data_IF_888905830385
#
_entry.id   IF_888905830385
#
_cell.length_a   1.000
_cell.length_b   1.000
_cell.length_c   1.000
_cell.angle_alpha   90.00
_cell.angle_beta   90.00
_cell.angle_gamma   90.00
#
_symmetry.space_group_name_H-M   'P 1'
#
loop_
_entity.id
_entity.type
_entity.pdbx_description
1 polymer ?
#
# COMPACT_ATOMS: atom_id res chain seq x y z
N UNK A 1 -0.47 11.60 11.83
CA UNK A 1 0.26 12.17 11.04
C UNK A 1 -0.29 11.99 9.49
N UNK A 2 -0.61 10.37 9.78
CA UNK A 2 -1.76 9.89 7.81
C UNK A 2 -2.84 9.21 8.42
N UNK A 3 -3.37 9.35 9.61
CA UNK A 3 -5.13 8.50 10.53
C UNK A 3 -6.05 8.69 9.83
N UNK A 4 -5.89 9.96 8.67
CA UNK A 4 -6.88 10.01 7.93
C UNK A 4 -6.81 9.66 6.60
N UNK A 5 -5.76 9.08 6.35
CA UNK A 5 -5.96 7.91 5.26
C UNK A 5 -6.57 6.80 5.27
N UNK A 6 -6.86 6.12 7.00
CA UNK A 6 -6.87 4.78 7.21
C UNK A 6 -8.07 4.72 8.01
N UNK A 7 -8.79 5.99 8.26
CA UNK A 7 -9.42 6.28 9.19
C UNK A 7 -11.02 6.74 8.25
N UNK A 8 -11.31 7.31 6.87
CA UNK A 8 -11.56 8.37 6.37
C UNK A 8 -13.20 8.16 6.55
N UNK A 9 -13.89 9.13 6.86
CA UNK A 9 -15.52 9.59 7.47
C UNK A 9 -16.39 9.54 6.09
N UNK A 10 -15.49 9.94 4.55
CA UNK A 10 -16.44 10.10 3.74
C UNK A 10 -14.73 9.60 2.18
N UNK A 11 -15.35 8.81 1.69
CA UNK A 11 -14.98 8.79 0.13
C UNK A 11 -15.15 8.56 -1.04
N UNK A 12 -14.44 9.25 -2.22
CA UNK A 12 -14.91 9.12 -3.61
C UNK A 12 -14.41 8.24 -4.17
N UNK A 13 -15.06 7.47 -5.13
CA UNK A 13 -14.48 6.42 -6.28
C UNK A 13 -14.60 7.01 -7.35
N UNK A 14 -13.18 7.56 -8.40
CA UNK A 14 -13.40 8.53 -9.29
C UNK A 14 -13.06 7.78 -10.60
N UNK A 15 -13.67 7.74 -11.26
CA UNK A 15 -13.91 6.63 -12.96
C UNK A 15 -15.05 5.21 -12.25
N UNK A 16 -15.72 5.50 -11.59
CA UNK A 16 -16.94 4.30 -11.66
C UNK A 16 -17.75 4.38 -12.42
N UNK A 17 -18.26 3.50 -13.13
CA UNK A 17 -19.67 3.65 -14.24
C UNK A 17 -20.80 3.04 -13.74
N UNK A 18 -21.77 3.35 -14.27
CA UNK A 18 -23.11 3.00 -14.29
C UNK A 18 -23.41 2.06 -15.28
N UNK A 19 -22.53 2.20 -16.49
CA UNK A 19 -22.74 1.06 -17.34
C UNK A 19 -22.57 -0.73 -17.29
N UNK A 20 -23.02 -1.34 -17.36
CA UNK A 20 -23.38 -2.89 -16.74
C UNK A 20 -22.13 -3.46 -18.10
N UNK A 21 -22.21 -2.65 -19.05
CA UNK A 21 -21.32 -3.29 -20.04
C UNK A 21 -19.76 -3.16 -19.77
N UNK A 22 -19.54 -1.99 -19.55
CA UNK A 22 -18.04 -1.87 -19.20
C UNK A 22 -17.75 -2.03 -17.20
N UNK A 23 -18.46 -2.40 -16.60
CA UNK A 23 -18.99 -2.89 -15.41
C UNK A 23 -18.00 -4.22 -15.11
N UNK A 24 -17.66 -5.09 -16.21
CA UNK A 24 -17.20 -6.43 -15.94
C UNK A 24 -15.96 -6.03 -15.73
N UNK A 25 -15.11 -5.07 -16.08
CA UNK A 25 -13.35 -4.31 -15.94
C UNK A 25 -12.99 -3.65 -15.94
N UNK A 26 -14.10 -2.66 -15.07
CA UNK A 26 -13.87 -1.42 -14.32
C UNK A 26 -13.20 -1.21 -13.14
N UNK A 27 -12.37 -1.24 -12.84
CA UNK A 27 -11.48 -1.19 -11.90
C UNK A 27 -11.83 -0.34 -10.84
N UNK A 28 -12.24 1.00 -10.89
CA UNK A 28 -13.04 1.74 -10.35
C UNK A 28 -14.42 1.29 -9.34
N UNK A 29 -15.03 0.24 -10.20
CA UNK A 29 -15.97 -0.39 -9.65
C UNK A 29 -15.71 -1.81 -8.53
N UNK A 30 -14.27 -2.20 -9.08
CA UNK A 30 -13.93 -3.04 -8.25
C UNK A 30 -13.57 -2.78 -6.44
N UNK A 31 -12.94 -1.09 -6.69
CA UNK A 31 -13.47 -0.48 -5.40
C UNK A 31 -14.27 -0.13 -5.06
N UNK A 32 -15.06 0.18 -5.32
CA UNK A 32 -16.50 0.49 -4.84
C UNK A 32 -17.31 -0.69 -4.27
N UNK A 33 -17.15 -1.71 -5.33
CA UNK A 33 -17.62 -2.87 -4.92
C UNK A 33 -16.68 -3.54 -3.57
N UNK A 34 -15.53 -3.24 -3.68
CA UNK A 34 -14.54 -3.82 -2.64
C UNK A 34 -14.92 -3.15 -1.14
N UNK A 35 -14.78 -1.74 -1.13
CA UNK A 35 -15.27 -1.10 0.04
C UNK A 35 -16.93 -1.71 0.05
N UNK A 36 -18.07 -1.95 -0.43
CA UNK A 36 -19.24 -2.04 0.29
C UNK A 36 -18.73 -3.38 0.73
N UNK A 37 -18.33 -4.49 0.29
CA UNK A 37 -18.47 -5.42 0.44
C UNK A 37 -17.13 -5.52 2.34
N UNK A 38 -16.42 -4.97 2.41
CA UNK A 38 -15.59 -5.29 3.15
C UNK A 38 -16.64 -4.23 4.36
N UNK A 39 -17.75 -3.81 4.22
CA UNK A 39 -18.62 -2.84 4.89
C UNK A 39 -17.42 -1.43 5.52
N UNK A 40 -16.97 -0.48 4.48
CA UNK A 40 -16.81 0.79 4.80
C UNK A 40 -17.68 1.52 5.69
N UNK A 41 -17.39 1.69 6.72
CA UNK A 41 -18.09 2.95 8.25
C UNK A 41 -18.46 4.29 7.58
N UNK A 42 -17.88 4.81 6.69
CA UNK A 42 -18.26 6.35 6.07
C UNK A 42 -19.27 6.15 4.74
N UNK A 43 -19.03 7.56 4.32
CA UNK A 43 -20.07 7.38 2.94
C UNK A 43 -19.24 7.31 1.82
N UNK A 44 -20.05 7.06 0.76
CA UNK A 44 -19.04 6.50 -0.17
C UNK A 44 -19.62 7.41 -1.47
N UNK A 45 -19.01 7.92 -2.44
CA UNK A 45 -19.53 8.74 -3.12
C UNK A 45 -19.00 8.54 -4.96
N UNK A 46 -19.85 7.79 -5.67
CA UNK A 46 -19.13 7.00 -6.87
C UNK A 46 -19.13 8.16 -7.70
N UNK A 47 -18.09 8.65 -8.51
CA UNK A 47 -18.13 9.69 -9.32
C UNK A 47 -17.70 9.40 -10.80
N UNK A 48 -18.42 9.79 -11.79
CA UNK A 48 -18.36 9.79 -13.29
C UNK A 48 -18.62 11.02 -13.65
N UNK A 49 -18.33 11.81 -15.24
CA UNK A 49 -18.19 12.61 -16.04
C UNK A 49 -19.95 12.20 -16.44
N UNK A 50 -20.37 11.51 -16.82
CA UNK A 50 -21.34 10.89 -16.94
C UNK A 50 -23.18 10.95 -16.33
N UNK A 51 -21.86 10.68 -15.04
CA UNK A 51 -23.29 11.31 -14.04
C UNK A 51 -24.15 9.37 -13.78
N UNK A 52 -25.27 9.08 -13.09
CA UNK A 52 -26.00 8.65 -13.12
C UNK A 52 -26.30 7.71 -11.54
N UNK A 53 -26.61 6.17 -11.28
CA UNK A 53 -27.11 5.51 -10.24
C UNK A 53 -26.26 4.13 -10.49
N UNK A 54 -25.08 3.92 -9.42
CA UNK A 54 -24.92 2.51 -9.06
C UNK A 54 -25.77 2.04 -7.76
N UNK A 55 -26.59 0.97 -8.10
CA UNK A 55 -27.06 0.28 -6.77
C UNK A 55 -28.10 1.67 -6.10
N UNK A 56 -27.94 1.75 -5.13
CA UNK A 56 -28.47 3.33 -4.47
C UNK A 56 -27.57 3.97 -4.56
N UNK A 57 -26.71 4.37 -5.01
CA UNK A 57 -25.75 5.48 -4.80
C UNK A 57 -25.75 6.19 -6.31
N UNK A 58 -25.83 7.91 -5.89
CA UNK A 58 -25.75 8.52 -6.95
C UNK A 58 -24.24 8.68 -7.37
N UNK A 59 -24.40 9.00 -8.35
CA UNK A 59 -23.06 9.02 -9.43
C UNK A 59 -23.04 10.72 -9.81
N UNK A 60 -21.97 11.46 -9.06
CA UNK A 60 -21.68 12.80 -9.48
C UNK A 60 -21.09 13.12 -10.37
N UNK A 61 -20.77 13.77 -10.94
CA UNK A 61 -19.92 14.73 -12.37
C UNK A 61 -19.23 15.13 -11.92
N UNK A 62 -18.69 15.47 -10.88
CA UNK A 62 -17.18 16.22 -10.23
C UNK A 62 -17.33 15.90 -8.74
N UNK A 63 -15.82 15.81 -8.14
CA UNK A 63 -15.79 15.74 -6.85
C UNK A 63 -16.29 17.01 -5.99
N UNK A 64 -16.09 18.18 -6.64
CA UNK A 64 -16.97 19.32 -5.93
C UNK A 64 -18.64 19.27 -5.86
N UNK A 65 -18.84 18.76 -6.57
CA UNK A 65 -20.69 18.10 -6.16
C UNK A 65 -21.28 17.50 -5.18
N UNK A 66 -19.99 16.63 -4.31
CA UNK A 66 -20.00 15.36 -3.72
C UNK A 66 -21.01 16.73 -2.20
N UNK A 67 -21.90 16.49 -1.55
CA UNK A 67 -22.56 16.71 -0.63
C UNK A 67 -21.46 16.36 1.04
N UNK A 68 -21.19 17.63 1.55
CA UNK A 68 -20.64 17.66 2.85
C UNK A 68 -18.94 17.55 2.24
N UNK A 69 -18.45 17.24 3.76
CA UNK A 69 -17.20 16.89 3.62
C UNK A 69 -16.69 15.71 3.05
N UNK A 70 -15.34 15.73 2.12
CA UNK A 70 -14.79 14.78 1.55
C UNK A 70 -13.36 14.37 1.94
N UNK A 71 -12.88 13.38 2.48
CA UNK A 71 -11.74 13.06 3.24
C UNK A 71 -10.77 12.25 2.42
N UNK A 72 -11.06 11.60 1.77
CA UNK A 72 -10.24 10.24 0.86
C UNK A 72 -11.14 10.36 -0.43
N UNK A 73 -9.67 10.54 -1.54
CA UNK A 73 -9.90 9.83 -3.05
C UNK A 73 -9.28 8.92 -3.39
N UNK A 74 -10.30 7.65 -4.14
CA UNK A 74 -9.61 7.00 -4.54
C UNK A 74 -9.66 6.94 -6.33
N UNK A 75 -8.65 7.52 -7.38
CA UNK A 75 -8.85 7.79 -8.48
C UNK A 75 -8.53 6.76 -9.52
N UNK A 76 -9.07 6.09 -10.58
CA UNK A 76 -9.07 5.06 -11.44
C UNK A 76 -8.71 5.48 -13.21
N UNK A 77 -9.19 6.84 -13.33
CA UNK A 77 -8.86 8.22 -15.03
C UNK A 77 -7.47 7.81 -14.97
N UNK A 78 -7.65 8.60 -16.30
CA UNK A 78 -6.57 7.86 -17.10
C UNK A 78 -5.61 9.71 -16.69
N UNK A 79 -4.24 8.94 -17.09
CA UNK A 79 -3.03 10.31 -16.17
C UNK A 79 -3.15 11.55 -16.59
N UNK A 80 -3.42 12.04 -18.15
CA UNK A 80 -4.13 13.23 -18.39
C UNK A 80 -5.02 14.15 -17.57
N UNK A 81 -6.33 13.58 -17.40
CA UNK A 81 -7.11 14.15 -16.54
C UNK A 81 -6.88 14.12 -15.08
N UNK A 82 -5.69 13.71 -14.03
CA UNK A 82 -5.24 13.72 -13.20
C UNK A 82 -5.08 15.36 -12.46
N UNK A 83 -4.18 15.98 -13.07
CA UNK A 83 -3.55 17.51 -12.96
C UNK A 83 -4.93 18.15 -12.27
N UNK A 84 -6.33 18.14 -13.31
CA UNK A 84 -7.66 18.66 -12.49
C UNK A 84 -8.45 18.34 -11.67
N UNK A 85 -8.07 16.87 -11.82
CA UNK A 85 -8.82 16.33 -10.53
C UNK A 85 -7.97 16.99 -9.08
N UNK A 86 -6.88 16.84 -9.14
CA UNK A 86 -6.19 17.46 -7.34
C UNK A 86 -6.73 18.49 -7.42
N UNK A 87 -6.53 19.50 -8.84
CA UNK A 87 -7.24 20.73 -8.50
C UNK A 87 -8.60 20.62 -7.70
N UNK A 88 -9.70 20.32 -8.21
CA UNK A 88 -11.09 20.12 -7.58
C UNK A 88 -10.90 19.36 -6.17
N UNK A 89 -10.07 18.24 -6.21
CA UNK A 89 -9.80 17.99 -4.87
C UNK A 89 -9.27 18.94 -3.91
N UNK A 90 -8.44 19.58 -4.15
CA UNK A 90 -7.70 20.48 -2.84
C UNK A 90 -8.80 21.89 -2.80
N UNK A 91 -9.60 22.52 -3.79
CA UNK A 91 -10.89 23.54 -3.54
C UNK A 91 -12.08 22.37 -3.21
N UNK A 92 -11.92 21.27 -2.80
CA UNK A 92 -12.88 20.53 -1.82
C UNK A 92 -12.48 20.49 -0.44
N UNK A 93 -10.97 20.94 -0.23
CA UNK A 93 -10.17 20.13 0.99
C UNK A 93 -10.12 18.65 1.50
N UNK A 94 -10.05 18.06 0.32
CA UNK A 94 -9.54 17.05 0.65
C UNK A 94 -8.39 16.91 0.97
N UNK A 95 -8.24 15.63 1.76
CA UNK A 95 -7.11 15.30 2.41
C UNK A 95 -5.92 14.22 1.75
N UNK A 96 -6.61 13.09 1.39
CA UNK A 96 -5.88 12.21 0.79
C UNK A 96 -5.91 11.94 -0.92
N UNK A 97 -5.34 11.71 -1.87
CA UNK A 97 -5.73 10.90 -3.14
C UNK A 97 -4.93 9.85 -3.09
N UNK A 98 -5.55 8.89 -3.41
CA UNK A 98 -4.80 7.52 -3.85
C UNK A 98 -4.96 7.36 -5.34
N UNK A 99 -3.97 7.08 -6.10
CA UNK A 99 -3.68 6.87 -7.64
C UNK A 99 -3.43 5.21 -7.87
N UNK A 100 -4.75 4.65 -8.83
CA UNK A 100 -4.81 3.82 -9.64
C UNK A 100 -4.05 3.66 -11.08
N UNK A 101 -4.08 4.65 -11.43
CA UNK A 101 -3.55 5.43 -12.19
C UNK A 101 -1.96 5.63 -12.58
N UNK A 102 -1.84 4.70 -13.35
CA UNK A 102 -0.68 4.61 -14.30
C UNK A 102 -0.06 5.52 -15.71
N UNK A 103 1.47 5.81 -15.73
CA UNK A 103 1.93 6.81 -17.04
C UNK A 103 2.11 7.74 -16.31
N UNK A 104 3.24 7.50 -15.40
CA UNK A 104 3.84 8.26 -14.99
C UNK A 104 5.36 8.42 -14.78
N UNK A 105 6.19 8.33 -13.77
CA UNK A 105 7.44 7.86 -13.97
C UNK A 105 7.89 6.53 -14.32
N UNK A 106 6.99 5.66 -13.87
CA UNK A 106 7.39 3.99 -14.16
C UNK A 106 7.33 4.01 -15.84
N UNK A 107 6.40 4.88 -16.42
CA UNK A 107 6.38 5.04 -17.62
C UNK A 107 8.14 5.17 -18.45
N UNK A 108 8.83 5.75 -17.78
CA UNK A 108 10.71 6.49 -18.34
C UNK A 108 10.75 7.37 -19.50
N UNK A 109 9.57 7.68 -19.23
CA UNK A 109 9.27 8.89 -20.51
C UNK A 109 8.94 10.65 -19.81
N UNK A 110 10.10 11.21 -20.99
CA UNK A 110 10.06 12.44 -20.60
C UNK A 110 8.34 12.95 -19.92
N UNK A 111 7.04 12.67 -20.29
CA UNK A 111 6.34 13.12 -20.42
C UNK A 111 5.63 12.27 -19.04
N UNK A 112 5.82 11.32 -18.86
CA UNK A 112 5.07 10.83 -17.35
C UNK A 112 5.90 11.33 -16.06
N UNK A 113 7.53 11.58 -16.87
CA UNK A 113 8.33 12.14 -15.57
C UNK A 113 7.91 13.83 -15.43
N UNK A 114 7.52 14.57 -16.02
CA UNK A 114 7.06 15.97 -15.91
C UNK A 114 5.62 15.73 -15.46
N UNK A 115 5.05 15.47 -15.88
CA UNK A 115 3.07 14.71 -15.10
C UNK A 115 3.43 14.18 -13.81
N UNK A 116 4.53 13.69 -13.34
CA UNK A 116 4.59 13.45 -11.78
C UNK A 116 5.36 14.59 -11.37
N UNK A 117 5.79 15.33 -11.32
CA UNK A 117 6.14 16.19 -10.94
C UNK A 117 5.52 17.33 -10.66
N UNK A 118 4.46 17.62 -11.86
CA UNK A 118 3.46 18.72 -11.93
C UNK A 118 2.14 18.09 -11.01
N UNK A 119 1.72 16.51 -10.87
CA UNK A 119 0.93 16.61 -9.87
C UNK A 119 1.16 16.74 -8.26
N UNK A 120 2.71 16.56 -8.23
CA UNK A 120 3.45 16.80 -6.48
C UNK A 120 3.01 17.99 -6.28
N UNK A 121 3.41 19.12 -7.35
CA UNK A 121 3.44 20.43 -6.98
C UNK A 121 2.07 20.99 -6.97
N UNK A 122 1.02 20.53 -7.56
CA UNK A 122 0.08 20.83 -7.35
C UNK A 122 -0.90 20.17 -6.35
N UNK A 123 -0.20 19.31 -5.43
CA UNK A 123 -0.96 18.50 -4.10
C UNK A 123 -0.28 19.44 -2.97
N UNK A 124 0.90 19.92 -3.40
CA UNK A 124 1.36 20.55 -2.06
C UNK A 124 0.90 21.42 -2.04
N UNK A 125 0.73 22.72 -3.14
CA UNK A 125 0.17 23.76 -2.71
C UNK A 125 -1.06 23.87 -2.30
N UNK A 126 -2.21 22.60 -2.82
CA UNK A 126 -3.82 22.36 -2.48
C UNK A 126 -3.65 21.75 -0.78
N UNK A 127 -3.09 21.68 -0.55
CA UNK A 127 -2.23 20.49 1.26
C UNK A 127 -3.17 19.29 1.44
N UNK A 128 -2.70 18.73 -0.15
CA UNK A 128 -3.51 17.51 -0.03
C UNK A 128 -1.91 16.39 -0.55
N UNK A 129 -2.14 15.31 0.37
CA UNK A 129 -1.11 14.35 0.55
C UNK A 129 -1.66 13.03 -0.58
N UNK A 130 -0.82 12.58 -1.66
CA UNK A 130 -0.69 11.69 -2.15
C UNK A 130 -0.23 10.55 -2.22
N UNK A 131 -0.99 9.33 -2.53
CA UNK A 131 -0.45 7.37 -2.42
C UNK A 131 -0.39 7.41 -3.47
N UNK A 132 0.76 6.68 -3.75
CA UNK A 132 1.14 6.20 -5.82
C UNK A 132 1.73 7.36 -6.52
N UNK A 133 1.69 7.90 -7.36
CA UNK A 133 0.61 6.77 -8.31
C UNK A 133 1.21 5.52 -8.73
N UNK A 134 0.27 4.74 -9.80
CA UNK A 134 0.49 3.19 -10.25
C UNK A 134 0.50 2.28 -8.65
N UNK A 135 -0.82 2.62 -8.09
CA UNK A 135 -0.53 1.58 -6.69
C UNK A 135 -2.00 1.17 -6.83
N UNK A 136 -2.12 -0.02 -5.21
CA UNK A 136 -3.48 -0.71 -5.53
C UNK A 136 -4.08 0.19 -4.20
N UNK A 137 -2.97 0.84 -3.44
CA UNK A 137 -3.44 1.55 -2.67
C UNK A 137 -3.56 1.23 -0.94
N UNK A 138 -4.91 1.44 -0.23
CA UNK A 138 -5.15 0.80 0.73
C UNK A 138 -5.75 -0.30 1.46
N UNK A 139 -5.60 -1.23 2.06
CA UNK A 139 -6.56 -2.03 2.77
C UNK A 139 -6.54 -1.75 4.51
N UNK A 140 -7.70 -1.62 4.51
CA UNK A 140 -7.69 -1.55 6.17
C UNK A 140 -9.03 -1.86 6.73
N UNK A 141 -9.30 -3.05 6.64
CA UNK A 141 -10.03 -4.10 7.41
C UNK A 141 -11.38 -3.08 8.65
N UNK A 142 -10.71 -2.60 9.41
CA UNK A 142 -11.24 -1.64 10.76
C UNK A 142 -12.34 -0.87 10.30
N UNK A 143 -11.64 -0.18 9.00
CA UNK A 143 -12.78 1.32 8.82
C UNK A 143 -13.47 0.66 6.94
N UNK A 144 -13.00 -0.75 6.87
CA UNK A 144 -13.40 -1.37 5.19
C UNK A 144 -13.12 -1.16 4.02
N UNK A 145 -12.26 -0.26 4.34
CA UNK A 145 -10.97 -0.14 2.93
C UNK A 145 -10.76 -0.79 2.17
N UNK A 146 -10.91 -1.48 0.86
CA UNK A 146 -10.31 -2.28 0.33
C UNK A 146 -9.66 -2.09 -1.31
N UNK A 147 -9.13 -2.85 -1.60
CA UNK A 147 -8.75 -2.57 -3.59
C UNK A 147 -9.10 -4.13 -3.72
N UNK A 148 -9.59 -4.97 -3.24
CA UNK A 148 -9.67 -6.29 -3.73
C UNK A 148 -11.11 -6.83 -3.05
N UNK A 149 -12.21 -7.91 -4.03
CA UNK A 149 -13.05 -8.23 -3.41
C UNK A 149 -12.84 -9.45 -2.67
N UNK A 150 -12.33 -10.35 -2.38
CA UNK A 150 -11.95 -11.40 -1.92
C UNK A 150 -11.27 -11.32 -0.78
N UNK A 151 -10.32 -9.98 -0.08
CA UNK A 151 -10.19 -9.93 1.03
C UNK A 151 -11.12 -9.98 2.46
N UNK A 152 -9.88 -10.64 3.08
CA UNK A 152 -11.46 -10.42 4.59
C UNK A 152 -11.79 -9.37 5.31
N UNK A 153 -13.17 -9.11 5.76
CA UNK A 153 -13.41 -7.41 6.24
C UNK A 153 -12.60 -7.83 7.85
N UNK A 154 -11.68 -8.68 8.06
CA UNK A 154 -12.04 -8.82 9.32
C UNK A 154 -10.47 -8.34 10.10
N UNK A 155 -9.97 -7.78 10.61
CA UNK A 155 -9.15 -7.37 11.51
C UNK A 155 -8.22 -7.82 11.78
N UNK A 156 -6.80 -7.88 11.77
CA UNK A 156 -5.47 -8.61 12.08
C UNK A 156 -4.74 -7.13 13.11
N UNK A 157 -3.01 -8.05 13.09
CA UNK A 157 -2.46 -7.15 13.77
C UNK A 157 -0.89 -6.88 12.92
N UNK A 158 -0.71 -7.26 11.48
CA UNK A 158 -0.02 -7.47 10.84
C UNK A 158 -0.35 -5.97 9.67
N UNK A 159 0.62 -4.98 10.14
CA UNK A 159 0.93 -4.12 8.64
C UNK A 159 1.90 -4.44 7.96
N UNK A 160 1.02 -4.08 6.52
CA UNK A 160 1.81 -4.57 5.51
C UNK A 160 2.46 -3.36 4.49
N UNK A 161 3.43 -2.92 3.80
CA UNK A 161 4.11 -1.85 2.58
C UNK A 161 4.46 -2.29 1.73
N UNK A 162 4.14 -2.27 0.40
CA UNK A 162 4.70 -2.66 -0.32
C UNK A 162 4.72 -1.94 -1.69
N UNK A 163 5.70 -1.77 -2.02
CA UNK A 163 6.24 -0.74 -3.43
C UNK A 163 5.14 -0.96 -4.71
N UNK A 164 5.47 -2.60 -5.25
CA UNK A 164 4.50 -3.77 -6.28
C UNK A 164 3.03 -3.66 -5.51
N UNK A 165 2.37 -3.17 -6.79
CA UNK A 165 0.81 -3.42 -6.60
C UNK A 165 0.29 -4.83 -6.78
N UNK A 166 0.85 -5.72 -7.44
CA UNK A 166 1.32 -7.12 -7.98
C UNK A 166 1.49 -8.16 -6.23
N UNK A 167 2.52 -7.63 -6.12
CA UNK A 167 3.17 -8.43 -4.71
C UNK A 167 2.32 -8.32 -3.76
N UNK A 168 1.43 -6.72 -3.49
CA UNK A 168 0.47 -6.33 -2.27
C UNK A 168 -0.61 -7.31 -2.21
N UNK A 169 -1.15 -7.52 -3.70
CA UNK A 169 -2.31 -8.30 -3.78
C UNK A 169 -2.00 -10.25 -3.60
N UNK A 170 -0.84 -10.58 -4.39
CA UNK A 170 -0.32 -11.60 -4.02
C UNK A 170 0.42 -12.29 -2.39
N UNK A 171 1.19 -11.33 -2.14
CA UNK A 171 1.23 -11.02 -0.38
C UNK A 171 0.50 -11.39 0.56
N UNK A 172 -0.69 -10.55 0.23
CA UNK A 172 -1.81 -10.14 1.27
C UNK A 172 -2.97 -11.61 1.05
N UNK A 173 -3.22 -12.29 -0.08
CA UNK A 173 -3.89 -13.32 -0.37
C UNK A 173 -3.11 -14.64 0.16
N UNK A 174 -1.97 -14.61 -0.34
CA UNK A 174 -1.22 -15.88 0.24
C UNK A 174 -0.95 -15.91 1.71
N UNK A 175 -0.98 -14.96 2.21
CA UNK A 175 -0.66 -14.80 4.11
C UNK A 175 -2.27 -15.06 4.49
N UNK A 176 -3.14 -14.75 3.80
CA UNK A 176 -4.46 -14.81 4.43
C UNK A 176 -4.90 -16.02 4.27
N UNK A 177 -4.44 -17.05 3.71
CA UNK A 177 -4.92 -18.23 3.17
C UNK A 177 -4.02 -19.05 4.50
N UNK A 178 -2.84 -18.72 5.18
CA UNK A 178 -2.13 -19.06 6.07
C UNK A 178 -2.47 -18.35 7.49
N UNK A 179 -3.90 -17.92 7.65
CA UNK A 179 -4.61 -17.07 8.62
C UNK A 179 -4.09 -16.18 9.30
N UNK A 180 -3.34 -15.67 8.35
CA UNK A 180 -2.54 -13.73 8.92
C UNK A 180 -3.95 -13.06 8.84
N UNK A 181 -3.99 -12.05 9.17
CA UNK A 181 -4.93 -11.12 9.24
C UNK A 181 -4.35 -9.88 9.25
N UNK A 182 -4.51 -8.43 9.10
CA UNK A 182 -3.82 -7.41 8.50
C UNK A 182 -4.71 -6.41 9.34
N UNK A 183 -3.98 -5.65 9.52
CA UNK A 183 -4.60 -4.43 11.00
C UNK A 183 -4.45 -2.96 9.24
N UNK A 184 -3.12 -3.21 8.61
CA UNK A 184 -3.76 -2.52 7.59
C UNK A 184 -2.68 -2.98 6.81
N UNK A 185 -2.80 -2.82 4.91
CA UNK A 185 -2.05 -3.16 3.89
C UNK A 185 -1.93 -1.68 3.19
N UNK A 186 -0.89 -1.70 2.85
CA UNK A 186 -0.33 -0.06 1.53
C UNK A 186 0.33 -0.90 0.26
N UNK A 187 -0.42 -0.55 -0.67
CA UNK A 187 0.34 -0.69 -1.83
C UNK A 187 0.72 0.94 -2.24
N UNK A 188 1.73 1.36 -2.46
CA UNK A 188 1.88 3.00 -2.25
C UNK A 188 3.13 3.01 -3.34
N UNK A 189 3.14 2.43 -4.59
CA UNK A 189 3.72 2.49 -5.95
C UNK A 189 4.94 2.77 -5.98
N UNK A 190 4.69 4.41 -6.99
CA UNK A 190 6.06 5.09 -7.65
C UNK A 190 6.11 6.01 -6.05
N UNK A 191 5.54 6.13 -4.58
CA UNK A 191 5.90 7.20 -4.22
C UNK A 191 6.17 8.73 -4.12
N UNK A 192 5.21 9.01 -4.97
CA UNK A 192 5.94 10.41 -5.34
C UNK A 192 5.20 11.50 -3.86
N UNK A 193 4.44 11.29 -2.74
CA UNK A 193 4.34 12.15 -1.71
C UNK A 193 4.60 10.78 -0.60
N UNK A 194 3.33 10.28 -0.20
CA UNK A 194 3.76 9.23 0.98
C UNK A 194 4.72 8.45 0.31
N UNK A 195 5.43 7.92 1.39
CA UNK A 195 6.64 6.78 0.52
C UNK A 195 6.79 5.72 2.03
N UNK A 196 7.58 4.56 1.40
CA UNK A 196 7.97 3.97 2.49
C UNK A 196 8.12 4.43 4.14
N UNK A 197 8.90 5.36 3.86
CA UNK A 197 9.54 6.14 5.66
C UNK A 197 8.24 6.16 6.40
N UNK A 198 7.38 7.03 5.91
CA UNK A 198 5.51 8.30 6.44
C UNK A 198 5.38 6.78 6.91
N UNK A 199 4.94 5.66 5.85
CA UNK A 199 4.12 4.33 6.10
C UNK A 199 4.69 3.68 7.46
N UNK A 200 6.13 3.45 7.54
CA UNK A 200 7.05 2.31 8.38
C UNK A 200 6.50 3.26 9.74
N UNK A 201 6.81 4.87 9.99
CA UNK A 201 6.91 5.97 11.06
C UNK A 201 5.21 5.71 11.70
N UNK A 202 4.31 5.96 10.66
CA UNK A 202 2.95 5.66 10.86
C UNK A 202 2.79 3.68 11.78
N UNK A 203 3.06 3.04 11.25
CA UNK A 203 3.33 1.29 11.82
C UNK A 203 3.68 1.23 13.01
N UNK A 204 4.83 2.25 13.01
CA UNK A 204 5.68 2.10 14.26
C UNK A 204 5.07 2.27 15.75
N UNK A 205 4.27 3.48 15.63
CA UNK A 205 3.86 3.72 16.36
C UNK A 205 2.01 3.62 16.71
N UNK A 206 1.70 2.61 15.79
CA UNK A 206 -0.08 2.03 15.59
C UNK A 206 -0.20 0.79 16.60
N UNK A 207 -0.89 1.43 17.41
CA UNK A 207 -1.83 0.20 18.77
C UNK A 207 -2.34 -0.90 18.25
N UNK A 208 -2.90 -0.75 16.89
CA UNK A 208 -3.35 -1.78 15.81
C UNK A 208 -2.29 -2.72 15.20
N UNK A 209 -1.15 -2.34 14.90
CA UNK A 209 0.03 -3.27 14.15
C UNK A 209 0.92 -3.70 15.11
N UNK A 210 1.14 -4.60 15.40
CA UNK A 210 2.25 -5.68 16.34
C UNK A 210 3.33 -5.81 15.27
N UNK A 211 3.10 -6.36 13.73
CA UNK A 211 4.14 -7.01 13.31
C UNK A 211 3.89 -5.97 12.03
N UNK A 212 5.25 -5.56 11.71
CA UNK A 212 5.50 -4.88 10.08
C UNK A 212 6.11 -6.19 9.23
N UNK A 213 5.83 -6.31 7.80
CA UNK A 213 6.37 -6.70 6.47
C UNK A 213 5.95 -5.35 5.92
N UNK A 214 7.24 -5.59 5.36
CA UNK A 214 7.90 -4.63 4.29
C UNK A 214 8.31 -5.53 2.55
N UNK A 215 7.46 -5.19 1.62
CA UNK A 215 8.02 -5.52 0.06
C UNK A 215 8.21 -4.13 -0.19
N UNK A 216 9.63 -3.81 -0.81
CA UNK A 216 10.62 -2.81 -1.29
C UNK A 216 11.74 -3.26 -2.25
N UNK A 217 11.35 -2.26 -3.74
CA UNK A 217 12.33 -2.59 -4.63
C UNK A 217 13.33 -0.90 -4.48
N UNK A 218 13.20 -0.25 -3.82
CA UNK A 218 14.26 1.24 -3.86
C UNK A 218 13.54 1.93 -2.82
N UNK A 219 14.58 3.04 -2.59
CA UNK A 219 13.96 4.26 -1.35
C UNK A 219 14.54 5.22 -2.20
N UNK A 220 13.85 6.45 -2.06
CA UNK A 220 14.20 7.44 -2.27
C UNK A 220 15.07 8.48 -1.69
N UNK A 221 15.03 8.27 0.05
CA UNK A 221 16.08 8.88 0.65
C UNK A 221 16.49 7.55 2.15
N UNK A 222 17.31 7.10 1.29
CA UNK A 222 18.11 5.87 2.60
C UNK A 222 18.34 6.44 3.35
N UNK A 223 18.61 7.66 3.81
CA UNK A 223 19.38 7.83 5.03
C UNK A 223 17.34 8.24 6.15
N UNK A 224 16.92 8.52 5.82
CA UNK A 224 15.55 8.82 6.45
C UNK A 224 15.04 7.16 6.28
N UNK A 225 15.08 6.25 5.26
CA UNK A 225 14.73 5.15 5.53
C UNK A 225 15.07 4.20 6.79
N UNK A 226 16.46 4.36 6.74
CA UNK A 226 17.59 3.64 7.90
C UNK A 226 16.65 3.85 9.19
N UNK A 227 16.89 5.44 9.50
CA UNK A 227 16.47 6.12 10.74
C UNK A 227 15.10 5.65 11.23
N UNK A 228 13.87 5.62 10.23
CA UNK A 228 12.60 4.59 10.40
C UNK A 228 12.71 3.59 10.59
N UNK A 229 13.58 2.80 9.52
CA UNK A 229 13.92 1.45 9.82
C UNK A 229 13.92 1.11 11.58
N UNK A 230 15.27 1.75 11.70
CA UNK A 230 15.78 1.55 13.64
C UNK A 230 14.92 1.82 14.47
N UNK A 231 13.98 2.86 14.30
CA UNK A 231 12.78 2.85 15.54
C UNK A 231 11.76 1.90 15.20
N UNK A 232 11.43 1.37 14.05
CA UNK A 232 10.36 0.56 13.66
C UNK A 232 10.92 -0.75 14.39
N UNK A 233 11.93 -1.23 14.37
CA UNK A 233 13.08 -2.74 14.93
C UNK A 233 12.52 -2.70 16.54
N UNK A 234 13.15 -1.00 16.69
CA UNK A 234 13.44 -1.06 18.21
C UNK A 234 11.74 -1.20 19.12
N UNK A 235 10.77 -1.17 18.30
CA UNK A 235 9.18 -1.18 18.49
C UNK A 235 8.45 -2.40 18.34
N UNK A 236 9.11 -2.81 17.25
CA UNK A 236 7.88 -4.18 16.39
C UNK A 236 9.23 -4.63 15.92
N UNK A 237 8.94 -6.14 16.10
CA UNK A 237 9.30 -6.67 14.24
C UNK A 237 9.18 -6.30 13.33
N UNK A 238 9.99 -6.39 12.28
CA UNK A 238 10.44 -5.56 11.24
C UNK A 238 10.79 -7.00 10.13
N UNK A 239 10.19 -7.63 9.00
CA UNK A 239 10.34 -8.18 8.21
C UNK A 239 10.41 -7.67 6.85
N UNK A 240 11.40 -7.47 6.09
CA UNK A 240 11.61 -7.12 4.71
C UNK A 240 11.97 -7.93 4.24
N UNK A 241 11.06 -7.92 3.08
CA UNK A 241 11.52 -8.69 1.65
C UNK A 241 12.20 -7.33 0.80
N UNK A 242 13.53 -7.06 0.23
CA UNK A 242 14.16 -6.29 -0.71
C UNK A 242 13.94 -7.08 -1.73
N UNK A 243 13.23 -6.71 -2.58
CA UNK A 243 13.22 -7.41 -4.60
C UNK A 243 14.33 -7.18 -5.06
N UNK A 244 15.01 -7.73 -5.96
CA UNK A 244 16.35 -7.56 -6.58
C UNK A 244 17.54 -7.88 -5.67
N UNK A 245 17.31 -8.83 -4.87
CA UNK A 245 18.70 -9.31 -3.93
C UNK A 245 19.86 -9.78 -3.94
N UNK A 246 19.10 -10.83 -5.12
CA UNK A 246 19.87 -11.85 -5.78
C UNK A 246 20.59 -11.13 -7.10
N UNK A 247 21.53 -11.27 -7.61
CA UNK A 247 22.36 -10.91 -9.26
C UNK A 247 21.37 -11.17 -10.09
N UNK A 248 20.66 -12.41 -9.92
CA UNK A 248 19.41 -12.58 -10.81
C UNK A 248 18.17 -11.58 -10.79
N UNK A 249 18.03 -11.37 -9.90
CA UNK A 249 16.90 -10.63 -9.29
C UNK A 249 17.07 -8.94 -9.60
N UNK A 250 18.35 -8.37 -9.07
CA UNK A 250 19.00 -7.09 -9.68
C UNK A 250 19.23 -6.72 -10.84
N UNK A 251 19.42 -7.94 -11.85
CA UNK A 251 19.22 -7.81 -13.15
C UNK A 251 17.82 -7.84 -14.08
N UNK A 252 16.93 -8.63 -13.43
CA UNK A 252 15.42 -8.79 -13.89
C UNK A 252 14.83 -6.75 -13.15
N UNK A 253 15.58 -6.09 -12.27
CA UNK A 253 15.27 -5.14 -11.77
C UNK A 253 15.67 -4.26 -12.34
N UNK A 254 16.96 -4.16 -13.06
CA UNK A 254 17.78 -3.43 -13.70
C UNK A 254 18.60 -3.33 -14.87
N UNK A 255 18.74 -2.49 -15.73
CA UNK A 255 19.30 -2.82 -17.32
C UNK A 255 21.03 -1.86 -17.22
N UNK A 256 21.72 -1.82 -16.58
CA UNK A 256 22.83 -1.33 -15.56
C UNK A 256 23.95 -2.18 -14.85
N UNK A 257 24.56 -2.62 -15.45
CA UNK A 257 25.76 -3.72 -14.79
C UNK A 257 26.08 -3.41 -13.77
N UNK A 258 27.00 -2.29 -13.50
CA UNK A 258 28.00 -2.35 -12.83
C UNK A 258 27.57 -1.46 -11.50
N UNK A 259 26.62 -0.98 -11.59
CA UNK A 259 26.23 0.30 -10.33
C UNK A 259 24.66 -1.08 -9.17
N UNK A 260 24.47 -1.95 -9.98
CA UNK A 260 23.87 -3.14 -9.10
C UNK A 260 24.71 -3.85 -7.95
N UNK A 261 25.94 -4.04 -8.67
CA UNK A 261 26.21 -5.11 -7.12
C UNK A 261 26.87 -4.26 -6.37
N UNK A 262 27.15 -3.15 -6.35
CA UNK A 262 26.95 -1.85 -5.17
C UNK A 262 26.22 -1.77 -4.40
N UNK A 263 24.73 -1.78 -5.31
CA UNK A 263 23.65 -1.34 -3.99
C UNK A 263 23.07 -2.58 -3.58
N UNK A 264 23.29 -3.70 -4.10
CA UNK A 264 23.08 -5.08 -3.30
C UNK A 264 23.73 -4.70 -2.08
N UNK A 265 25.18 -4.72 -2.15
CA UNK A 265 26.07 -4.95 -0.56
C UNK A 265 25.55 -3.72 0.16
N UNK A 266 25.38 -2.48 0.15
CA UNK A 266 24.65 -1.50 0.60
C UNK A 266 23.48 -1.61 1.02
N UNK A 267 22.27 -2.66 0.63
CA UNK A 267 21.46 -2.39 0.87
C UNK A 267 21.42 -4.23 2.08
N UNK A 268 22.35 -5.19 1.90
CA UNK A 268 22.70 -5.83 2.77
C UNK A 268 23.34 -6.08 3.96
N UNK A 269 24.09 -4.95 3.91
CA UNK A 269 24.66 -4.11 5.14
C UNK A 269 24.06 -3.58 6.22
N UNK A 270 22.59 -2.69 5.79
CA UNK A 270 22.17 -1.74 6.16
C UNK A 270 20.95 -2.76 6.88
N UNK A 271 20.34 -3.85 6.20
CA UNK A 271 18.99 -4.71 6.83
C UNK A 271 19.89 -5.27 7.75
N UNK A 272 21.22 -5.86 7.67
CA UNK A 272 22.26 -6.67 8.83
C UNK A 272 22.33 -5.34 9.92
N UNK A 273 22.89 -4.35 9.93
CA UNK A 273 22.87 -3.55 11.19
C UNK A 273 21.87 -2.90 11.64
N UNK A 274 20.70 -3.10 10.95
CA UNK A 274 19.30 -2.77 11.44
C UNK A 274 18.39 -3.58 12.02
N UNK A 275 19.01 -4.92 12.04
CA UNK A 275 18.55 -6.26 12.92
C UNK A 275 17.04 -6.45 12.68
N UNK A 276 16.58 -6.28 11.34
CA UNK A 276 15.30 -6.51 10.69
C UNK A 276 15.62 -7.84 10.21
N UNK A 277 14.38 -8.75 10.42
CA UNK A 277 14.23 -10.08 9.58
C UNK A 277 14.38 -9.61 8.09
N UNK A 278 14.77 -10.56 7.84
CA UNK A 278 15.16 -10.65 5.91
C UNK A 278 13.87 -11.77 5.04
N UNK A 279 13.31 -11.36 4.75
CA UNK A 279 12.42 -12.61 3.82
C UNK A 279 12.99 -12.68 2.15
N UNK A 280 13.13 -13.73 1.50
CA UNK A 280 13.77 -13.70 -0.20
C UNK A 280 12.21 -13.82 -0.86
N UNK A 281 11.36 -14.53 -0.42
CA UNK A 281 10.19 -14.58 -1.40
C UNK A 281 9.18 -14.10 -0.57
N UNK A 282 7.85 -14.05 -1.61
CA UNK A 282 6.74 -13.99 -0.56
C UNK A 282 6.21 -15.02 -0.12
N UNK A 283 6.27 -15.89 -0.24
CA UNK A 283 6.25 -17.28 0.73
C UNK A 283 6.85 -17.20 1.97
N UNK A 284 8.02 -17.08 1.85
CA UNK A 284 8.91 -16.89 3.22
C UNK A 284 8.94 -15.55 4.38
N UNK A 285 8.13 -14.79 3.20
CA UNK A 285 7.65 -13.16 4.38
C UNK A 285 6.30 -13.77 5.05
N UNK A 286 5.33 -14.46 4.22
CA UNK A 286 3.67 -15.12 5.17
C UNK A 286 4.39 -15.92 5.93
N UNK A 287 5.62 -16.95 5.85
CA UNK A 287 5.69 -17.78 6.92
C UNK A 287 6.50 -17.16 7.85
N UNK A 288 7.27 -16.54 8.11
CA UNK A 288 7.93 -15.74 9.34
C UNK A 288 6.94 -14.91 9.72
N UNK A 289 5.39 -14.62 9.06
CA UNK A 289 4.34 -13.61 9.68
C UNK A 289 3.95 -14.87 10.29
N UNK A 290 3.76 -16.13 9.90
CA UNK A 290 3.00 -17.32 11.10
C UNK A 290 3.34 -17.59 11.82
N UNK A 291 5.08 -17.34 11.72
CA UNK A 291 6.22 -17.11 12.63
C UNK A 291 6.23 -16.79 13.90
N UNK A 292 6.03 -15.26 13.45
CA UNK A 292 6.48 -14.25 14.65
C UNK A 292 4.79 -13.87 15.04
N UNK A 293 3.36 -14.19 14.19
CA UNK A 293 2.09 -13.86 14.81
C UNK A 293 2.00 -15.17 15.71
N UNK A 294 2.42 -16.61 15.66
CA UNK A 294 1.43 -17.83 16.33
C UNK A 294 2.62 -18.65 17.63
N UNK A 295 3.81 -18.61 17.14
CA UNK A 295 5.32 -19.02 17.72
C UNK A 295 5.73 -18.06 19.25
N UNK A 296 5.69 -18.58 20.09
CA UNK A 296 6.22 -17.93 21.20
C UNK A 296 7.69 -17.18 20.61
N UNK A 297 8.50 -16.18 21.50
CA UNK A 297 10.00 -15.89 21.25
C UNK A 297 10.38 -17.26 22.74
N UNK A 298 11.39 -17.82 22.03
CA UNK A 298 12.11 -19.04 22.40
C UNK A 298 12.69 -18.06 23.62
N UNK A 299 12.52 -18.31 25.04
CA UNK A 299 12.98 -17.56 26.20
C UNK A 299 14.54 -18.37 26.37
N UNK A 300 15.26 -19.10 25.46
CA UNK A 300 16.29 -19.61 25.60
C UNK A 300 16.70 -20.28 24.97
N UNK A 301 18.35 -20.17 24.83
CA UNK A 301 19.01 -21.09 23.61
C UNK A 301 19.63 -22.21 23.29
N UNK A 302 18.60 -23.02 23.96
CA UNK A 302 18.36 -24.64 23.59
C UNK A 302 17.72 -25.01 22.21
N UNK A 303 18.17 -25.25 20.97
CA UNK A 303 17.44 -25.82 20.24
C UNK A 303 17.18 -28.01 20.41
N UNK A 304 15.55 -28.21 20.96
CA UNK A 304 16.21 -28.96 20.90
C UNK A 304 15.49 -30.11 19.40
N UNK A 305 16.31 -30.79 18.99
CA UNK A 305 15.84 -31.30 17.88
C UNK A 305 14.37 -32.34 17.75
N UNK A 306 13.65 -32.42 16.79
CA UNK A 306 12.44 -32.71 17.02
C UNK A 306 12.68 -34.50 16.68
N UNK A 307 13.60 -34.74 16.67
CA UNK A 307 13.92 -36.62 16.84
C UNK A 307 13.45 -36.88 18.37
N UNK A 308 14.20 -35.40 19.46
CA UNK A 308 13.85 -35.63 21.40
C UNK A 308 12.58 -35.28 21.64
N UNK A 309 11.68 -34.60 20.47
CA UNK A 309 10.59 -34.33 21.06
C UNK A 309 9.30 -35.26 20.78
N UNK A 310 9.57 -36.19 19.17
CA UNK A 310 8.94 -37.42 18.56
C UNK A 310 8.31 -38.25 19.82
N UNK A 311 9.57 -38.79 20.62
CA UNK A 311 9.56 -39.90 21.45
C UNK A 311 8.30 -39.33 23.15
N UNK A 312 7.78 -38.01 22.95
CA UNK A 312 7.38 -37.70 23.89
C UNK A 312 5.74 -37.64 23.33
N UNK A 313 5.23 -38.79 23.30
CA UNK A 313 4.14 -38.72 23.08
C UNK A 313 2.66 -38.30 24.30
#
# INVERSE_FOLDING_TARGET
>A
MLDFIFNPRSVAIVGASANIEANSANVANVYLESFLSCGFSGLIYPINRKGGQIRDLKVYTNVKDVPGPLDYVVCCIQAHHVPQLIRDCAAKGVKAIQFFTAGFTESETEKGMALQAEIVALAQQGGVRLIGPNCMGVYCPSSGMSFALDFPSQSGKVGYISQSGGNAHFGIRYAVQRGIRFSKAISYGNACDVDESDLLEYLTVDPETDIIAIYIEGVKDGGRFVRALERAVAAKPVIVLKWGRTDAGARAAASHTGALAGASRVWEEVLRQTGVVTADSVEELADLLVTFRYLAVPKGGGWVPWELVAGLR
#
